data_IF_614347391740
#
_entry.id   IF_614347391740
#
_cell.length_a   1.000
_cell.length_b   1.000
_cell.length_c   1.000
_cell.angle_alpha   90.00
_cell.angle_beta   90.00
_cell.angle_gamma   90.00
#
_symmetry.space_group_name_H-M   'P 1'
#
loop_
_entity.id
_entity.type
_entity.pdbx_description
1 polymer ?
#
# COMPACT_ATOMS: atom_id res chain seq x y z
N UNK A 1 12.29 -9.02 -13.41
CA UNK A 1 12.76 -10.02 -13.25
C UNK A 1 11.28 -11.28 -13.66
N UNK A 2 12.02 -12.08 -14.57
CA UNK A 2 10.91 -13.08 -15.12
C UNK A 2 10.63 -14.18 -14.16
N UNK A 3 11.58 -14.45 -13.36
CA UNK A 3 11.32 -15.37 -12.45
C UNK A 3 10.13 -15.44 -11.44
N UNK A 4 9.74 -14.13 -11.17
CA UNK A 4 8.59 -13.77 -9.66
C UNK A 4 7.43 -13.70 -10.42
N UNK A 5 6.85 -14.66 -10.01
CA UNK A 5 5.52 -15.29 -9.92
C UNK A 5 4.49 -14.95 -8.86
N UNK A 6 4.88 -14.01 -7.59
CA UNK A 6 4.09 -13.70 -7.04
C UNK A 6 4.43 -12.46 -6.45
N UNK A 7 3.98 -11.07 -6.18
CA UNK A 7 4.16 -9.56 -5.39
C UNK A 7 2.98 -9.87 -4.60
N UNK A 8 3.52 -9.56 -2.64
CA UNK A 8 3.00 -9.35 -1.92
C UNK A 8 3.18 -7.88 -1.23
N UNK A 9 2.23 -6.67 -2.00
CA UNK A 9 2.76 -5.67 -1.14
C UNK A 9 2.23 -5.38 0.45
N UNK A 10 2.91 -5.94 1.06
CA UNK A 10 3.20 -5.99 2.58
C UNK A 10 3.95 -4.80 3.33
N UNK A 11 4.83 -4.15 2.58
CA UNK A 11 5.27 -3.11 3.22
C UNK A 11 4.68 -1.89 3.16
N UNK A 12 4.32 -1.55 4.60
CA UNK A 12 3.71 -0.34 5.20
C UNK A 12 4.05 -0.27 6.85
N UNK A 13 2.93 1.74 6.68
CA UNK A 13 3.62 2.09 8.32
C UNK A 13 1.70 2.80 8.78
N UNK A 14 1.76 2.23 10.00
CA UNK A 14 0.44 2.92 10.54
C UNK A 14 0.36 3.99 11.03
N UNK A 15 -0.33 5.07 11.23
CA UNK A 15 -0.45 6.12 12.27
C UNK A 15 -1.29 6.06 12.96
N UNK A 16 -1.14 6.03 14.14
CA UNK A 16 -2.19 6.38 15.60
C UNK A 16 -2.57 7.73 16.02
N UNK A 17 -3.31 8.17 16.26
CA UNK A 17 -4.05 9.44 17.01
C UNK A 17 -4.79 10.15 15.89
N UNK A 18 -5.41 11.06 16.26
CA UNK A 18 -5.99 12.42 15.41
C UNK A 18 -5.27 13.00 14.52
N UNK A 19 -5.85 13.41 13.42
CA UNK A 19 -5.75 13.80 12.11
C UNK A 19 -4.87 15.17 12.33
N UNK A 20 -5.55 15.74 13.35
CA UNK A 20 -5.89 17.10 13.88
C UNK A 20 -4.41 16.97 14.93
N UNK A 21 -3.68 17.87 14.22
CA UNK A 21 -2.13 17.66 15.32
C UNK A 21 -1.14 16.55 14.86
N UNK A 22 -1.48 16.25 13.73
CA UNK A 22 -0.46 15.34 12.98
C UNK A 22 0.60 16.28 12.16
N UNK A 23 1.63 15.37 11.86
CA UNK A 23 2.83 15.93 11.32
C UNK A 23 2.74 15.24 10.35
N UNK A 24 2.40 16.90 8.97
CA UNK A 24 2.12 16.11 7.58
C UNK A 24 3.17 15.62 6.86
N UNK A 25 4.93 15.89 6.91
CA UNK A 25 5.62 15.58 6.31
C UNK A 25 5.68 13.68 6.55
N UNK A 26 5.29 13.42 7.99
CA UNK A 26 5.37 12.12 8.22
C UNK A 26 3.86 11.61 7.59
N UNK A 27 3.10 11.99 7.73
CA UNK A 27 1.38 11.64 6.54
C UNK A 27 1.66 11.54 5.25
N UNK A 28 2.53 12.48 4.50
CA UNK A 28 3.01 12.17 2.95
C UNK A 28 4.03 11.25 2.94
N UNK A 29 5.43 10.91 3.85
CA UNK A 29 6.26 9.56 3.72
C UNK A 29 5.15 8.45 3.83
N UNK A 30 3.99 7.89 4.94
CA UNK A 30 2.88 6.79 4.78
C UNK A 30 2.56 6.87 3.74
N UNK A 31 1.87 7.96 2.49
CA UNK A 31 1.45 7.65 1.20
C UNK A 31 2.14 7.27 0.27
N UNK A 32 3.39 8.16 0.13
CA UNK A 32 4.77 7.25 -0.12
C UNK A 32 4.83 6.19 -0.54
N UNK A 33 4.51 5.28 1.05
CA UNK A 33 4.74 3.92 1.42
C UNK A 33 3.88 3.44 0.53
N UNK A 34 2.22 3.29 1.31
CA UNK A 34 1.21 2.66 1.41
C UNK A 34 0.28 2.94 0.00
N UNK A 35 0.88 3.77 -0.88
CA UNK A 35 -0.30 4.01 -2.09
C UNK A 35 0.94 4.09 -3.13
N UNK A 36 1.90 4.88 -2.64
CA UNK A 36 3.02 5.39 -4.05
C UNK A 36 3.86 4.24 -4.86
N UNK A 37 4.41 3.69 -3.52
CA UNK A 37 5.53 2.45 -4.09
C UNK A 37 4.56 1.31 -4.31
N UNK A 38 3.75 0.75 -3.69
CA UNK A 38 2.95 -0.12 -4.15
C UNK A 38 2.63 -0.30 -5.35
N UNK A 39 1.78 0.92 -5.56
CA UNK A 39 1.29 0.87 -6.59
C UNK A 39 2.19 1.02 -8.33
N UNK A 40 3.38 1.13 -7.93
CA UNK A 40 4.99 1.67 -8.61
C UNK A 40 5.00 -0.07 -8.84
N UNK A 41 4.93 -1.06 -7.85
CA UNK A 41 5.58 -2.45 -8.06
C UNK A 41 4.68 -2.99 -8.66
N UNK A 42 3.56 -2.85 -8.22
CA UNK A 42 2.24 -3.29 -9.14
C UNK A 42 2.45 -3.19 -10.87
N UNK A 43 2.35 -1.94 -11.45
CA UNK A 43 2.68 -1.88 -12.53
C UNK A 43 4.05 -2.30 -13.32
N UNK A 44 5.39 -2.61 -12.23
CA UNK A 44 6.32 -3.18 -12.65
C UNK A 44 5.88 -4.51 -12.52
N UNK A 45 4.92 -5.22 -11.69
CA UNK A 45 5.29 -6.64 -11.96
C UNK A 45 4.05 -7.29 -12.73
N UNK A 46 2.90 -6.81 -13.03
CA UNK A 46 1.84 -7.30 -13.31
C UNK A 46 2.18 -7.63 -15.15
N UNK A 47 2.22 -6.25 -15.74
CA UNK A 47 2.39 -6.92 -16.89
C UNK A 47 3.06 -8.22 -17.61
N UNK A 48 4.13 -8.31 -16.69
CA UNK A 48 5.11 -9.68 -16.88
C UNK A 48 3.65 -11.06 -16.59
N UNK A 49 2.99 -10.93 -15.90
CA UNK A 49 1.89 -11.86 -14.68
C UNK A 49 1.03 -12.07 -16.16
N UNK A 50 0.93 -10.66 -16.88
CA UNK A 50 -0.50 -11.20 -17.85
C UNK A 50 -0.08 -11.75 -19.50
N UNK A 51 1.06 -11.13 -19.50
CA UNK A 51 2.09 -11.76 -21.06
C UNK A 51 1.99 -13.12 -20.61
N UNK A 52 2.38 -13.86 -19.29
CA UNK A 52 2.41 -15.82 -18.79
C UNK A 52 1.59 -16.05 -18.71
N UNK A 53 -0.20 -15.43 -18.22
CA UNK A 53 -1.48 -15.64 -17.82
C UNK A 53 -0.79 -16.13 -16.89
N UNK A 54 -0.36 -15.96 -16.28
CA UNK A 54 -0.03 -16.34 -14.53
C UNK A 54 1.01 -15.65 -13.48
N UNK A 55 0.47 -15.19 -12.76
CA UNK A 55 0.90 -14.63 -11.30
C UNK A 55 -0.02 -14.11 -9.75
N UNK A 56 0.16 -14.07 -8.91
CA UNK A 56 -0.53 -13.19 -8.18
C UNK A 56 0.29 -11.93 -7.62
N UNK A 57 -1.01 -11.28 -7.43
CA UNK A 57 -0.69 -10.03 -6.68
C UNK A 57 -1.73 -10.00 -5.22
N UNK A 58 -0.54 -9.80 -4.18
CA UNK A 58 -1.59 -9.43 -2.89
C UNK A 58 -1.46 -8.16 -2.67
N UNK A 59 -2.28 -7.74 -2.06
CA UNK A 59 -2.43 -6.13 -0.84
C UNK A 59 -2.97 -6.35 0.35
N UNK A 60 -1.55 -6.02 1.06
CA UNK A 60 -2.34 -6.33 2.24
C UNK A 60 -2.77 -4.94 2.75
N UNK A 61 -4.20 -5.04 3.12
CA UNK A 61 -5.23 -3.66 3.65
C UNK A 61 -5.13 -3.94 4.86
N UNK A 62 -6.19 -2.93 5.89
CA UNK A 62 -6.64 -2.66 6.78
C UNK A 62 -8.14 -3.01 7.23
N UNK A 63 -8.58 -3.09 8.32
CA UNK A 63 -10.15 -2.56 8.09
C UNK A 63 -10.28 -0.87 8.42
N UNK A 64 -9.52 -0.13 9.05
CA UNK A 64 -9.40 1.15 8.76
C UNK A 64 -9.90 1.61 7.32
N UNK A 65 -9.75 0.87 6.38
CA UNK A 65 -9.84 1.87 5.40
C UNK A 65 -11.70 1.87 4.99
N UNK A 66 -12.09 0.91 5.83
CA UNK A 66 -13.87 0.99 6.04
C UNK A 66 -14.53 1.47 6.86
N UNK A 67 -13.23 2.30 8.12
CA UNK A 67 -14.00 2.83 9.11
C UNK A 67 -12.54 3.44 9.59
N UNK A 68 -12.75 4.69 8.65
CA UNK A 68 -11.09 5.77 9.24
C UNK A 68 -11.22 6.15 10.23
N UNK A 69 -12.45 6.76 11.10
CA UNK A 69 -12.90 6.98 12.22
C UNK A 69 -12.00 6.27 13.50
N UNK A 70 -11.39 5.24 13.19
CA UNK A 70 -10.77 4.66 14.71
C UNK A 70 -9.44 5.07 14.21
N UNK A 71 -9.01 5.78 13.24
CA UNK A 71 -7.39 6.04 13.72
C UNK A 71 -6.51 7.54 13.50
N UNK A 72 -5.92 7.33 12.54
CA UNK A 72 -5.80 8.78 12.30
C UNK A 72 -6.10 8.50 10.85
N UNK A 73 -6.88 9.59 10.75
CA UNK A 73 -8.14 9.72 8.92
C UNK A 73 -6.71 9.54 7.49
N UNK A 74 -5.75 9.87 7.45
CA UNK A 74 -4.93 9.50 6.29
C UNK A 74 -4.23 8.08 5.62
N UNK A 75 -4.40 7.24 7.07
CA UNK A 75 -3.88 5.82 7.44
C UNK A 75 -5.15 5.15 6.98
N UNK A 76 -6.34 5.39 7.80
CA UNK A 76 -7.88 4.81 6.98
C UNK A 76 -7.96 5.73 5.87
#
# INVERSE_FOLDING_TARGET
DPSITMLVNNAGVGATGPLLGSDIARMQDMIALNVVALTRLTYAAVPGFAERGKGTLINIASIVAIAPELLNGVYG
#
